data_IF_906053962192
#
_entry.id   IF_906053962192
#
_cell.length_a   1.000
_cell.length_b   1.000
_cell.length_c   1.000
_cell.angle_alpha   90.00
_cell.angle_beta   90.00
_cell.angle_gamma   90.00
#
_symmetry.space_group_name_H-M   'P 1'
#
loop_
_entity.id
_entity.type
_entity.pdbx_description
1 polymer ?
#
# COMPACT_ATOMS: atom_id res chain seq x y z
N UNK A 1 -31.28 22.15 4.31
CA UNK A 1 -31.13 22.10 5.64
C UNK A 1 -31.86 21.09 6.40
N UNK A 2 -32.33 20.30 7.37
CA UNK A 2 -32.90 19.85 7.90
C UNK A 2 -33.71 20.13 8.30
N UNK A 3 -35.09 19.93 8.50
CA UNK A 3 -36.58 20.13 9.22
C UNK A 3 -36.40 21.15 10.30
N UNK A 4 -35.44 20.21 11.46
CA UNK A 4 -34.91 21.15 12.96
C UNK A 4 -34.03 22.17 12.69
N UNK A 5 -33.91 23.13 11.73
CA UNK A 5 -33.29 24.22 11.87
C UNK A 5 -34.39 25.27 10.73
N UNK A 6 -35.48 24.84 10.71
CA UNK A 6 -36.56 25.38 9.50
C UNK A 6 -36.86 26.87 10.37
N UNK A 7 -36.89 27.64 9.50
CA UNK A 7 -36.71 29.08 9.60
C UNK A 7 -35.15 29.77 10.33
N UNK A 8 -34.43 29.31 10.81
CA UNK A 8 -33.11 29.71 11.10
C UNK A 8 -32.13 30.17 9.99
N UNK A 9 -32.15 29.87 9.12
CA UNK A 9 -31.20 30.14 7.82
C UNK A 9 -32.24 30.85 6.72
N UNK A 10 -33.71 31.17 6.89
CA UNK A 10 -34.23 32.15 5.90
C UNK A 10 -33.87 33.55 5.80
N UNK A 11 -32.57 34.02 6.38
CA UNK A 11 -31.86 35.26 5.63
C UNK A 11 -31.25 34.80 4.88
N UNK A 12 -30.80 33.87 4.41
CA UNK A 12 -30.32 33.33 3.30
C UNK A 12 -30.75 33.37 1.99
N UNK A 13 -31.76 33.35 2.48
CA UNK A 13 -33.36 33.60 0.90
C UNK A 13 -32.63 34.66 0.10
N UNK A 14 -32.11 35.60 0.69
CA UNK A 14 -31.30 37.30 -0.63
C UNK A 14 -30.29 36.66 -1.26
N UNK A 15 -29.73 35.27 -1.14
CA UNK A 15 -28.67 35.20 -1.64
C UNK A 15 -28.38 33.66 -2.23
N UNK A 16 -29.70 32.27 -1.80
CA UNK A 16 -30.04 31.64 -2.49
C UNK A 16 -31.11 30.88 -2.07
N UNK A 17 -31.54 29.79 -2.55
CA UNK A 17 -33.03 29.25 -2.36
C UNK A 17 -32.76 28.24 -0.94
N UNK A 18 -33.08 28.70 0.21
CA UNK A 18 -33.23 27.22 1.13
C UNK A 18 -34.37 26.59 0.93
N UNK A 19 -34.11 25.47 1.19
CA UNK A 19 -34.89 24.13 1.41
C UNK A 19 -34.53 23.46 2.56
N UNK A 20 -35.98 23.37 3.58
CA UNK A 20 -35.62 22.47 4.20
C UNK A 20 -36.40 21.27 4.28
N UNK A 21 -35.68 19.92 4.40
CA UNK A 21 -35.94 19.02 3.96
C UNK A 21 -36.61 18.21 4.86
N UNK A 22 -37.47 17.48 5.01
CA UNK A 22 -38.11 16.80 6.36
C UNK A 22 -37.36 15.56 6.34
N UNK A 23 -37.59 15.44 7.70
CA UNK A 23 -36.60 14.40 8.36
C UNK A 23 -36.50 12.74 8.19
N UNK A 24 -35.73 11.98 7.21
CA UNK A 24 -35.96 10.38 7.21
C UNK A 24 -36.38 9.91 8.22
N UNK A 25 -37.99 9.13 8.42
CA UNK A 25 -38.47 8.38 9.54
C UNK A 25 -37.25 7.45 9.79
N UNK A 26 -37.05 6.83 10.99
CA UNK A 26 -36.33 5.86 11.14
C UNK A 26 -35.05 5.83 11.02
N UNK A 27 -34.28 6.70 10.37
CA UNK A 27 -33.03 7.45 10.50
C UNK A 27 -32.67 8.13 11.70
N UNK A 28 -31.60 8.12 12.28
CA UNK A 28 -31.09 8.89 13.45
C UNK A 28 -29.43 9.18 13.11
N UNK A 29 -29.25 10.34 12.99
CA UNK A 29 -27.14 10.35 13.26
C UNK A 29 -26.78 9.58 14.05
N UNK A 30 -27.41 9.48 14.51
CA UNK A 30 -27.05 8.11 16.20
C UNK A 30 -26.97 7.07 15.47
N UNK A 31 -27.94 6.53 15.32
CA UNK A 31 -28.15 5.09 14.58
C UNK A 31 -27.06 5.16 13.02
N UNK A 32 -26.96 6.64 12.20
CA UNK A 32 -25.83 6.07 11.11
C UNK A 32 -24.58 6.46 11.67
N UNK A 33 -24.07 6.70 12.74
CA UNK A 33 -23.11 6.55 13.41
C UNK A 33 -22.59 5.22 14.16
N UNK A 34 -23.54 4.87 14.85
CA UNK A 34 -23.41 3.40 15.28
C UNK A 34 -23.46 2.61 13.76
N UNK A 35 -24.15 2.17 13.36
CA UNK A 35 -24.03 1.47 11.90
C UNK A 35 -22.37 1.65 11.06
N UNK A 36 -22.13 2.80 11.27
CA UNK A 36 -20.86 3.28 10.35
C UNK A 36 -19.71 3.16 11.17
N UNK A 37 -19.85 2.96 12.47
CA UNK A 37 -18.51 2.60 13.11
C UNK A 37 -18.45 1.38 13.95
N UNK A 38 -18.50 0.12 13.09
CA UNK A 38 -17.89 -1.22 13.32
C UNK A 38 -16.82 -0.40 13.48
N UNK A 39 -16.00 -1.02 14.53
CA UNK A 39 -14.57 -0.53 14.75
C UNK A 39 -13.83 -1.89 14.28
N UNK A 40 -13.16 -1.95 13.42
CA UNK A 40 -12.40 -3.19 13.34
C UNK A 40 -11.08 -3.95 13.90
N UNK A 41 -11.45 -4.82 14.46
CA UNK A 41 -10.34 -4.98 15.96
C UNK A 41 -9.07 -6.06 14.83
N UNK A 42 -7.73 -5.40 15.00
CA UNK A 42 -6.86 -5.75 13.91
C UNK A 42 -5.66 -6.60 14.77
N UNK A 43 -5.13 -8.17 14.58
CA UNK A 43 -3.99 -8.55 15.08
C UNK A 43 -2.88 -8.17 14.46
N UNK A 44 -1.77 -8.55 14.81
CA UNK A 44 -0.85 -8.03 14.12
C UNK A 44 0.05 -9.50 14.30
N UNK A 45 0.86 -9.86 13.11
CA UNK A 45 1.54 -11.53 13.34
C UNK A 45 2.69 -10.87 12.80
N UNK A 46 3.97 -10.65 13.59
CA UNK A 46 5.36 -10.68 13.39
C UNK A 46 5.23 -9.76 14.44
N UNK A 47 6.20 -9.20 15.28
CA UNK A 47 6.76 -7.45 16.33
C UNK A 47 7.90 -7.84 15.73
N UNK A 48 8.49 -7.71 14.25
CA UNK A 48 9.60 -6.72 13.90
C UNK A 48 9.57 -5.13 13.79
N UNK A 49 10.10 -4.66 12.57
CA UNK A 49 10.60 -3.24 12.88
C UNK A 49 9.43 -2.81 12.14
N UNK A 50 8.88 -3.68 11.24
CA UNK A 50 7.47 -2.73 10.20
C UNK A 50 6.29 -2.67 11.18
N UNK A 51 5.96 -4.00 11.95
CA UNK A 51 5.02 -3.71 12.96
C UNK A 51 4.93 -2.84 13.89
N UNK A 52 6.30 -2.34 14.22
CA UNK A 52 6.33 -1.32 15.24
C UNK A 52 6.44 0.04 14.83
N UNK A 53 6.33 0.01 13.36
CA UNK A 53 5.55 1.50 12.56
C UNK A 53 4.48 1.27 12.31
N UNK A 54 3.61 -0.16 12.21
CA UNK A 54 2.22 0.02 11.67
C UNK A 54 1.12 0.23 12.61
N UNK A 55 1.89 -0.23 14.30
CA UNK A 55 1.08 0.20 15.25
C UNK A 55 0.40 1.41 15.69
N UNK A 56 1.21 2.40 15.66
CA UNK A 56 1.27 3.67 16.17
C UNK A 56 0.56 4.30 14.23
N UNK A 57 0.88 4.42 13.30
CA UNK A 57 -0.22 4.20 12.29
C UNK A 57 -1.52 4.36 12.06
N UNK A 58 -1.64 3.04 12.80
CA UNK A 58 -2.76 3.00 12.73
C UNK A 58 -3.71 3.49 14.01
N UNK A 59 -3.15 4.18 14.42
CA UNK A 59 -4.09 5.03 15.62
C UNK A 59 -4.76 6.64 15.22
N UNK A 60 -4.18 7.25 13.50
CA UNK A 60 -4.58 7.77 13.09
C UNK A 60 -5.16 6.96 12.03
N UNK A 61 -6.05 6.13 11.87
CA UNK A 61 -6.81 5.84 11.48
C UNK A 61 -8.62 5.63 11.62
N UNK A 62 -9.24 6.26 11.42
CA UNK A 62 -10.85 5.94 12.23
C UNK A 62 -11.35 4.59 12.02
N UNK A 63 -11.95 3.76 12.15
CA UNK A 63 -12.11 2.77 12.42
C UNK A 63 -11.82 1.47 12.43
N UNK A 64 -10.18 1.10 12.82
CA UNK A 64 -9.33 0.19 13.04
C UNK A 64 -8.74 0.48 14.95
N UNK A 65 -8.90 -0.61 15.10
CA UNK A 65 -7.78 -0.99 16.34
C UNK A 65 -7.15 -2.29 16.44
N UNK A 66 -5.64 -1.75 16.48
CA UNK A 66 -5.15 -2.94 17.03
C UNK A 66 -5.27 -3.53 18.23
N UNK A 67 -5.69 -4.51 18.41
CA UNK A 67 -5.77 -5.38 19.19
C UNK A 67 -5.07 -6.18 20.54
N UNK A 68 -3.96 -6.73 19.41
CA UNK A 68 -2.68 -7.41 19.82
C UNK A 68 -1.82 -8.13 18.71
N UNK A 69 -0.92 -8.76 19.62
CA UNK A 69 1.09 -9.10 18.52
C UNK A 69 0.20 -10.92 18.90
N UNK A 70 1.07 -11.31 17.76
CA UNK A 70 1.66 -12.42 17.74
C UNK A 70 2.98 -13.09 16.86
N UNK A 71 3.86 -13.17 17.81
CA UNK A 71 5.36 -13.45 17.02
C UNK A 71 5.50 -14.99 17.51
N UNK A 72 5.89 -15.71 16.47
CA UNK A 72 6.99 -17.27 17.14
C UNK A 72 7.76 -17.16 18.31
N UNK A 73 8.83 -16.16 18.52
CA UNK A 73 9.83 -15.61 19.85
C UNK A 73 8.94 -14.97 20.54
N UNK A 74 8.55 -15.73 21.51
CA UNK A 74 7.45 -15.45 22.84
C UNK A 74 8.63 -14.13 23.97
N UNK A 75 9.36 -13.94 23.77
CA UNK A 75 10.42 -12.58 24.16
C UNK A 75 9.70 -11.17 23.44
N UNK A 76 9.79 -11.63 22.05
CA UNK A 76 9.64 -10.67 21.22
C UNK A 76 7.69 -10.16 21.34
N UNK A 77 7.49 -11.25 21.33
CA UNK A 77 5.72 -11.01 21.27
C UNK A 77 5.66 -10.11 22.80
N UNK A 78 6.18 -10.68 23.91
CA UNK A 78 5.65 -9.98 25.00
C UNK A 78 6.10 -8.65 24.98
N UNK A 79 7.12 -8.55 24.65
CA UNK A 79 7.65 -6.65 24.56
C UNK A 79 7.38 -5.98 23.83
N UNK A 80 6.33 -6.70 22.81
CA UNK A 80 5.84 -5.87 21.96
C UNK A 80 4.50 -5.75 22.47
N UNK A 81 4.04 -6.80 22.92
CA UNK A 81 2.60 -6.12 23.54
C UNK A 81 2.62 -5.36 24.30
N UNK A 82 3.79 -5.34 25.57
CA UNK A 82 4.03 -4.30 26.52
C UNK A 82 4.47 -3.43 26.39
N UNK A 83 5.18 -2.55 25.53
CA UNK A 83 5.02 -1.38 24.54
C UNK A 83 3.74 -0.93 24.00
N UNK A 84 3.12 -1.57 23.36
CA UNK A 84 1.94 -1.15 22.94
C UNK A 84 0.61 -1.10 23.82
N UNK A 85 0.73 -1.69 25.10
CA UNK A 85 -0.26 -1.77 25.54
C UNK A 85 -1.42 -2.83 24.90
N UNK A 86 -1.30 -3.66 24.24
CA UNK A 86 -2.21 -4.84 23.80
C UNK A 86 -2.11 -6.03 24.03
N UNK A 87 -2.64 -7.18 23.52
CA UNK A 87 -2.85 -8.30 23.65
C UNK A 87 -1.33 -9.25 23.52
N UNK A 88 -0.91 -9.79 24.01
CA UNK A 88 -0.04 -11.08 23.33
C UNK A 88 -0.89 -12.34 23.19
N UNK A 89 -0.83 -12.70 22.21
CA UNK A 89 -1.33 -14.19 21.62
C UNK A 89 -0.04 -15.35 22.10
N UNK A 90 -1.11 -16.27 22.64
CA UNK A 90 0.22 -17.64 22.39
C UNK A 90 0.30 -18.46 21.31
N UNK A 91 -0.59 -18.35 20.57
CA UNK A 91 -0.93 -19.06 19.34
C UNK A 91 -1.64 -18.09 18.20
N UNK A 92 -1.51 -18.32 17.42
CA UNK A 92 -1.81 -17.86 15.86
C UNK A 92 -3.30 -17.79 15.69
N UNK A 93 -3.65 -19.15 15.98
CA UNK A 93 -5.23 -19.87 16.26
C UNK A 93 -6.03 -19.01 17.22
N UNK A 94 -5.57 -18.61 17.95
CA UNK A 94 -5.83 -18.06 19.50
C UNK A 94 -6.29 -16.07 18.82
N UNK A 95 -5.81 -16.08 18.08
CA UNK A 95 -5.33 -14.70 17.67
C UNK A 95 -6.70 -14.55 16.63
N UNK A 96 -6.65 -15.09 15.43
CA UNK A 96 -7.46 -15.59 14.59
C UNK A 96 -8.96 -16.11 15.44
N UNK A 97 -8.90 -16.17 15.97
CA UNK A 97 -10.52 -16.83 16.82
C UNK A 97 -11.06 -15.01 17.76
N UNK A 98 -10.22 -14.11 18.02
CA UNK A 98 -10.37 -13.00 18.51
C UNK A 98 -10.18 -11.41 18.04
N UNK A 99 -9.78 -11.34 16.70
CA UNK A 99 -9.73 -10.27 15.64
C UNK A 99 -10.83 -10.80 14.61
N UNK A 100 -11.19 -9.51 13.77
CA UNK A 100 -11.78 -9.09 12.66
C UNK A 100 -10.35 -9.15 11.38
N UNK A 101 -9.44 -9.05 11.36
CA UNK A 101 -8.32 -9.18 10.80
C UNK A 101 -6.89 -8.91 11.04
N UNK A 102 -5.83 -9.45 10.18
CA UNK A 102 -4.68 -9.37 10.27
C UNK A 102 -3.79 -8.95 9.73
N UNK A 103 -2.73 -7.87 10.25
CA UNK A 103 -1.67 -7.68 9.30
C UNK A 103 -0.43 -8.31 9.64
N UNK A 104 0.02 -8.87 8.09
CA UNK A 104 0.84 -10.24 8.07
C UNK A 104 2.39 -9.44 7.94
N UNK A 105 3.16 -9.37 9.01
CA UNK A 105 4.55 -8.50 9.07
C UNK A 105 5.78 -9.12 9.16
N UNK A 106 5.56 -10.58 8.69
CA UNK A 106 6.73 -11.63 8.40
C UNK A 106 7.52 -11.52 7.83
N UNK A 107 8.73 -12.53 7.94
CA UNK A 107 10.06 -12.86 6.86
C UNK A 107 8.53 -13.30 5.33
N UNK A 108 9.32 -13.65 4.63
CA UNK A 108 8.54 -13.13 2.96
C UNK A 108 8.36 -14.74 2.66
N UNK A 109 8.87 -15.97 3.39
CA UNK A 109 8.48 -17.26 3.47
C UNK A 109 7.39 -17.85 3.98
N UNK A 110 6.78 -17.12 5.31
CA UNK A 110 5.70 -17.48 5.60
C UNK A 110 4.42 -16.54 5.37
N UNK A 111 4.56 -15.78 4.15
CA UNK A 111 3.48 -14.60 3.61
C UNK A 111 2.54 -15.74 3.70
N UNK A 112 2.59 -16.67 2.60
CA UNK A 112 1.58 -17.69 2.09
C UNK A 112 0.50 -18.16 2.88
N UNK A 113 1.56 -19.07 3.86
CA UNK A 113 1.01 -20.17 4.96
C UNK A 113 -0.02 -18.88 5.85
N UNK A 114 0.39 -18.09 6.34
CA UNK A 114 -0.32 -17.35 7.40
C UNK A 114 -1.58 -16.48 6.75
N UNK A 115 -1.42 -15.99 5.48
CA UNK A 115 -2.73 -15.46 4.93
C UNK A 115 -3.93 -16.34 4.60
N UNK A 116 -3.59 -17.31 4.41
CA UNK A 116 -4.28 -18.57 3.81
C UNK A 116 -4.75 -18.92 5.17
N UNK A 117 -4.57 -19.13 6.41
CA UNK A 117 -4.98 -19.80 7.59
C UNK A 117 -5.92 -18.35 8.15
N UNK A 118 -5.42 -17.47 7.69
CA UNK A 118 -6.23 -15.97 8.00
C UNK A 118 -7.25 -15.95 7.28
N UNK A 119 -7.05 -16.52 6.15
CA UNK A 119 -8.63 -16.10 5.38
C UNK A 119 -9.94 -17.11 4.75
N UNK A 120 -8.91 -18.21 5.10
CA UNK A 120 -9.82 -19.51 5.60
C UNK A 120 -10.93 -19.05 6.42
N UNK A 121 -9.72 -18.50 7.77
CA UNK A 121 -11.14 -18.58 9.08
C UNK A 121 -11.95 -17.11 8.98
N UNK A 122 -11.82 -16.79 7.54
CA UNK A 122 -13.00 -15.81 7.47
C UNK A 122 -12.41 -14.37 7.51
N UNK A 123 -11.26 -13.91 8.06
CA UNK A 123 -10.47 -12.91 8.29
C UNK A 123 -9.82 -11.78 7.19
N UNK A 124 -9.94 -10.58 7.00
CA UNK A 124 -9.26 -9.87 6.31
C UNK A 124 -7.82 -9.65 6.27
N UNK A 125 -7.14 -9.70 5.28
CA UNK A 125 -5.63 -9.66 5.56
C UNK A 125 -5.18 -8.51 4.92
N UNK A 126 -4.27 -7.49 5.31
CA UNK A 126 -2.94 -7.05 5.07
C UNK A 126 -1.75 -7.58 5.07
N UNK A 127 -1.33 -7.98 3.60
CA UNK A 127 -0.14 -8.39 3.95
C UNK A 127 1.77 -7.75 3.49
N UNK A 128 1.89 -7.61 4.10
CA UNK A 128 3.52 -7.06 3.56
C UNK A 128 4.00 -7.55 2.33
N UNK A 129 4.54 -6.71 1.63
CA UNK A 129 5.33 -6.71 0.24
C UNK A 129 6.77 -7.83 0.46
N UNK A 130 7.04 -8.82 -0.20
CA UNK A 130 5.78 -9.18 -1.21
C UNK A 130 4.82 -9.77 -0.78
N UNK A 131 3.47 -9.48 -1.44
CA UNK A 131 2.42 -10.50 -0.96
C UNK A 131 2.80 -11.90 -0.74
N UNK A 132 3.45 -12.79 -1.98
CA UNK A 132 3.36 -13.95 -2.04
C UNK A 132 4.71 -13.88 -3.24
N UNK A 133 5.43 -15.19 -3.24
CA UNK A 133 6.98 -15.30 -4.24
C UNK A 133 6.28 -16.33 -5.51
N UNK A 134 4.97 -16.49 -5.35
CA UNK A 134 4.70 -17.06 -6.90
C UNK A 134 3.06 -16.70 -7.42
N UNK A 135 2.88 -16.66 -8.45
CA UNK A 135 1.81 -16.13 -8.97
C UNK A 135 0.41 -17.26 -8.87
N UNK A 136 0.83 -18.41 -8.84
CA UNK A 136 0.02 -19.62 -8.53
C UNK A 136 -0.50 -19.48 -6.75
N UNK A 137 0.49 -18.90 -5.70
CA UNK A 137 -0.02 -18.68 -4.64
C UNK A 137 -0.68 -17.30 -4.33
N UNK A 138 -0.81 -16.43 -4.97
CA UNK A 138 -1.84 -15.39 -5.56
C UNK A 138 -3.11 -15.21 -5.56
N UNK A 139 -2.68 -16.50 -6.59
CA UNK A 139 -4.30 -16.83 -7.49
C UNK A 139 -5.26 -17.50 -6.01
N UNK A 140 -4.18 -18.25 -5.86
CA UNK A 140 -5.02 -19.00 -4.47
C UNK A 140 -5.95 -18.35 -3.28
N UNK A 141 -4.66 -17.64 -2.91
CA UNK A 141 -5.11 -16.67 -2.08
C UNK A 141 -6.67 -15.50 -2.32
N UNK A 142 -6.82 -15.11 -3.53
CA UNK A 142 -7.52 -14.64 -3.85
C UNK A 142 -8.51 -15.24 -3.99
N UNK A 143 -8.68 -16.43 -4.33
CA UNK A 143 -10.02 -17.15 -4.49
C UNK A 143 -10.34 -17.76 -3.18
N UNK A 144 -9.51 -17.87 -2.34
CA UNK A 144 -9.74 -17.72 -1.03
C UNK A 144 -10.56 -16.70 -0.23
N UNK A 145 -10.20 -15.77 -0.40
CA UNK A 145 -10.48 -14.47 -0.23
C UNK A 145 -11.84 -14.06 -0.90
N UNK A 146 -12.03 -14.52 -2.20
CA UNK A 146 -13.61 -14.22 -2.78
C UNK A 146 -14.68 -15.10 -2.23
N UNK A 147 -14.04 -16.65 -1.52
CA UNK A 147 -15.26 -17.78 -1.62
C UNK A 147 -15.34 -17.08 0.27
N UNK A 148 -14.58 -16.86 0.98
CA UNK A 148 -14.92 -16.65 2.09
C UNK A 148 -15.28 -14.95 2.25
N UNK A 149 -15.52 -14.32 1.10
CA UNK A 149 -15.95 -12.79 1.18
C UNK A 149 -15.47 -11.69 2.24
N UNK A 150 -13.72 -12.24 1.83
CA UNK A 150 -13.02 -11.12 2.50
C UNK A 150 -11.91 -10.34 2.04
N UNK A 151 -11.26 -9.78 2.63
CA UNK A 151 -10.41 -8.32 1.98
C UNK A 151 -8.73 -9.04 1.91
N UNK A 152 -8.34 -9.86 0.99
CA UNK A 152 -6.87 -9.87 0.60
C UNK A 152 -6.26 -8.66 -0.01
N UNK A 153 -5.50 -7.80 1.09
CA UNK A 153 -4.53 -6.59 0.11
C UNK A 153 -3.25 -6.79 0.30
N UNK A 154 -2.47 -6.54 -0.45
CA UNK A 154 -1.32 -6.28 -0.14
C UNK A 154 -0.18 -4.86 0.28
N UNK A 155 0.08 -4.81 1.24
CA UNK A 155 0.43 -3.87 2.09
C UNK A 155 2.04 -2.67 0.88
N UNK A 156 1.18 -2.39 0.42
CA UNK A 156 2.02 -1.53 -0.75
C UNK A 156 1.50 0.21 -0.64
N UNK A 157 2.40 0.51 1.11
CA UNK A 157 2.40 1.79 0.81
C UNK A 157 2.40 3.10 -0.18
N UNK A 158 3.34 3.16 -1.06
CA UNK A 158 3.05 4.24 -2.27
C UNK A 158 2.05 4.09 -3.32
N UNK A 159 1.66 2.51 -3.44
CA UNK A 159 -0.06 2.57 -4.03
C UNK A 159 -1.01 3.36 -3.95
N UNK A 160 -0.96 4.23 -2.13
CA UNK A 160 -1.93 4.10 -1.85
C UNK A 160 -1.68 5.99 -1.33
N UNK A 161 -0.33 6.46 -1.20
CA UNK A 161 0.51 7.65 -1.37
C UNK A 161 -0.82 8.83 -2.22
N UNK A 162 -1.37 9.98 -1.06
CA UNK A 162 -1.94 11.22 -2.02
C UNK A 162 -1.38 11.42 -3.22
N UNK A 163 0.32 11.79 -3.17
CA UNK A 163 0.95 12.67 -4.08
C UNK A 163 1.42 11.73 -5.34
N UNK A 164 1.18 10.34 -5.10
CA UNK A 164 1.60 9.31 -5.90
C UNK A 164 0.40 9.04 -7.33
N UNK A 165 -0.72 8.80 -6.44
CA UNK A 165 -1.85 8.95 -7.19
C UNK A 165 -2.05 10.04 -7.68
N UNK A 166 -2.29 11.32 -7.57
CA UNK A 166 -2.01 12.33 -8.38
C UNK A 166 -1.27 12.71 -9.24
N UNK A 167 -0.17 12.29 -8.89
CA UNK A 167 0.58 12.19 -10.09
C UNK A 167 0.27 10.90 -10.93
N UNK A 168 -0.89 10.17 -10.65
CA UNK A 168 -0.33 8.83 -11.78
C UNK A 168 -1.71 9.27 -12.33
N UNK A 169 -2.92 9.89 -11.82
CA UNK A 169 -3.78 10.60 -12.49
C UNK A 169 -3.59 11.91 -13.85
N UNK A 170 -2.23 12.47 -12.99
CA UNK A 170 -2.09 13.44 -14.21
C UNK A 170 -1.33 13.27 -15.43
N UNK A 171 -0.94 11.84 -14.91
CA UNK A 171 -0.17 11.12 -16.62
C UNK A 171 -1.55 10.89 -17.11
N UNK A 172 -1.81 9.85 -16.83
CA UNK A 172 -3.57 9.22 -17.35
C UNK A 172 -3.86 10.32 -18.24
N UNK A 173 -4.47 11.85 -17.58
CA UNK A 173 -5.10 12.81 -18.25
C UNK A 173 -4.11 13.05 -19.12
N UNK A 174 -3.00 13.21 -19.61
CA UNK A 174 -2.13 13.92 -21.04
C UNK A 174 -1.74 14.68 -20.38
N UNK A 175 -1.11 15.08 -19.17
CA UNK A 175 -0.28 15.96 -18.91
C UNK A 175 1.17 16.06 -19.52
N UNK A 176 1.86 14.82 -19.74
CA UNK A 176 3.01 14.62 -20.44
C UNK A 176 3.09 14.00 -21.94
N UNK A 177 1.69 14.30 -22.15
CA UNK A 177 1.20 13.39 -23.69
C UNK A 177 1.26 11.82 -23.62
N UNK A 178 1.77 10.91 -24.21
CA UNK A 178 2.19 9.69 -24.53
C UNK A 178 3.10 9.05 -23.37
N UNK A 179 3.21 8.81 -22.76
CA UNK A 179 4.28 7.67 -22.28
C UNK A 179 5.30 7.11 -22.87
N UNK A 180 6.30 7.23 -23.14
CA UNK A 180 7.45 6.57 -23.99
C UNK A 180 8.88 6.12 -22.96
N UNK A 181 8.87 6.28 -21.66
CA UNK A 181 9.88 5.66 -20.65
C UNK A 181 9.50 5.94 -19.65
N UNK A 182 9.68 5.04 -18.85
CA UNK A 182 9.79 5.01 -17.34
C UNK A 182 11.23 4.18 -16.86
N UNK A 183 11.66 5.56 -15.64
CA UNK A 183 12.79 4.90 -15.31
C UNK A 183 12.91 4.99 -13.21
N UNK A 184 12.98 4.07 -12.64
CA UNK A 184 12.78 4.04 -11.36
C UNK A 184 13.73 3.53 -10.59
N UNK A 185 14.62 4.18 -10.12
CA UNK A 185 15.85 3.52 -8.64
C UNK A 185 14.93 3.40 -7.48
N UNK A 186 15.34 2.38 -6.56
CA UNK A 186 15.54 2.20 -5.98
C UNK A 186 16.48 1.24 -4.78
N UNK A 187 17.32 1.72 -4.11
CA UNK A 187 18.13 0.85 -3.28
C UNK A 187 18.72 1.49 -1.91
N UNK A 188 19.12 0.75 -1.05
CA UNK A 188 19.81 0.46 0.19
C UNK A 188 20.87 -0.23 0.16
N UNK A 189 22.15 0.83 1.16
CA UNK A 189 23.37 0.16 1.30
C UNK A 189 23.11 -0.17 2.84
N UNK A 190 22.97 -1.66 2.65
CA UNK A 190 22.65 -2.47 3.48
C UNK A 190 24.43 -3.18 4.24
N UNK A 191 25.17 -2.52 5.17
CA UNK A 191 26.50 -3.26 5.47
C UNK A 191 26.68 -4.71 6.11
N UNK A 192 25.33 -5.01 6.76
CA UNK A 192 25.51 -6.38 6.94
C UNK A 192 24.82 -7.07 6.81
N UNK A 193 25.94 -7.86 5.76
CA UNK A 193 25.75 -9.44 5.16
C UNK A 193 25.24 -10.38 5.85
N UNK A 194 25.06 -10.60 7.11
CA UNK A 194 24.19 -11.52 8.28
C UNK A 194 22.93 -11.21 7.91
N UNK A 195 22.35 -10.38 7.51
CA UNK A 195 20.87 -10.40 7.48
C UNK A 195 20.14 -11.21 6.25
N UNK A 196 18.34 -11.38 6.74
CA UNK A 196 17.90 -12.66 5.86
C UNK A 196 17.74 -12.16 3.88
N UNK A 197 18.03 -10.71 3.81
CA UNK A 197 17.84 -10.25 2.52
C UNK A 197 19.09 -10.44 1.89
N UNK A 198 20.13 -11.06 2.71
CA UNK A 198 21.50 -11.39 1.73
C UNK A 198 21.58 -13.41 1.93
N UNK A 199 20.53 -13.85 2.59
CA UNK A 199 20.22 -15.46 2.37
C UNK A 199 19.21 -16.02 1.33
N UNK A 200 19.74 -16.92 0.27
CA UNK A 200 18.85 -17.42 -0.73
C UNK A 200 17.58 -18.29 -0.34
N UNK A 201 18.09 -18.67 1.10
CA UNK A 201 16.76 -19.59 1.87
C UNK A 201 15.96 -18.96 2.63
N UNK A 202 15.82 -17.89 2.73
CA UNK A 202 15.07 -16.99 3.02
C UNK A 202 14.03 -16.11 1.60
N UNK A 203 14.69 -16.24 0.51
CA UNK A 203 13.99 -15.17 -0.19
C UNK A 203 14.47 -14.26 -0.19
N UNK A 204 16.01 -13.84 -0.22
CA UNK A 204 16.81 -12.57 0.05
C UNK A 204 17.21 -11.95 -1.46
N UNK A 205 17.17 -11.19 -1.88
CA UNK A 205 17.64 -10.36 -3.06
C UNK A 205 17.13 -8.98 -2.99
N UNK A 206 17.30 -8.16 -4.02
CA UNK A 206 16.89 -6.80 -4.39
C UNK A 206 15.94 -6.70 -5.01
N UNK A 207 15.69 -7.62 -5.73
CA UNK A 207 14.22 -8.10 -6.30
C UNK A 207 12.84 -8.66 -5.65
N UNK A 208 12.75 -9.35 -4.81
CA UNK A 208 12.10 -9.98 -3.80
C UNK A 208 12.21 -9.03 -2.89
N UNK A 209 12.89 -8.53 -2.32
CA UNK A 209 12.76 -7.19 -0.91
C UNK A 209 12.24 -5.59 -1.66
N UNK A 210 12.57 -5.80 -3.39
CA UNK A 210 12.47 -4.37 -3.57
C UNK A 210 11.61 -3.92 -5.02
N UNK A 211 11.61 -5.38 -5.46
CA UNK A 211 10.84 -5.33 -7.24
C UNK A 211 9.11 -4.87 -7.34
N UNK A 212 8.25 -4.31 -6.46
CA UNK A 212 7.36 -4.26 -6.85
C UNK A 212 7.10 -2.75 -6.25
N UNK A 213 8.41 -2.17 -5.84
CA UNK A 213 8.23 -0.44 -5.96
C UNK A 213 8.47 -0.46 -7.00
N UNK A 214 8.97 -0.20 -8.59
CA UNK A 214 9.60 0.38 -9.42
C UNK A 214 8.43 -0.43 -10.25
N UNK A 215 7.78 -1.49 -10.27
CA UNK A 215 6.83 -2.06 -11.18
C UNK A 215 5.49 -1.33 -10.70
N UNK A 216 5.25 -0.97 -10.10
CA UNK A 216 3.78 -0.53 -9.66
C UNK A 216 3.79 0.81 -10.21
N UNK A 217 4.43 1.62 -10.61
CA UNK A 217 4.15 2.82 -11.57
C UNK A 217 4.05 2.35 -12.96
N UNK A 218 5.31 1.34 -13.64
CA UNK A 218 5.01 0.72 -14.86
C UNK A 218 3.80 -0.12 -14.83
N UNK A 219 3.47 -0.63 -14.48
CA UNK A 219 1.77 -1.36 -14.47
C UNK A 219 1.08 -0.26 -13.96
N UNK A 220 0.92 0.20 -13.80
CA UNK A 220 -0.32 1.47 -13.34
C UNK A 220 -0.56 2.28 -14.78
N UNK A 221 0.41 2.31 -15.26
CA UNK A 221 1.05 3.67 -16.68
C UNK A 221 0.43 2.76 -17.99
N UNK A 222 1.42 1.88 -17.83
CA UNK A 222 1.18 0.71 -19.42
C UNK A 222 0.96 -0.58 -19.15
N UNK A 223 0.35 -1.30 -17.65
CA UNK A 223 -0.53 -2.35 -17.50
C UNK A 223 0.36 -3.21 -17.63
N UNK A 224 0.02 -4.93 -17.50
CA UNK A 224 0.88 -6.02 -17.24
C UNK A 224 0.80 -6.57 -18.09
N UNK A 225 0.73 -6.37 -19.70
CA UNK A 225 0.67 -6.98 -20.83
C UNK A 225 1.87 -6.24 -21.69
N UNK A 226 3.07 -6.54 -20.73
CA UNK A 226 4.20 -6.28 -21.35
C UNK A 226 4.82 -7.37 -22.60
N UNK A 227 5.95 -7.02 -23.58
CA UNK A 227 5.99 -7.79 -24.69
C UNK A 227 7.34 -8.96 -24.30
N UNK A 228 8.32 -8.31 -23.48
CA UNK A 228 9.75 -8.60 -22.70
C UNK A 228 10.11 -8.22 -21.98
N UNK A 229 10.87 -9.12 -20.90
CA UNK A 229 11.69 -8.47 -19.69
C UNK A 229 12.91 -8.77 -19.59
N UNK A 230 14.11 -8.13 -19.68
CA UNK A 230 15.58 -8.43 -19.37
C UNK A 230 16.22 -7.93 -18.22
N UNK A 231 16.55 -8.91 -17.05
CA UNK A 231 17.71 -9.02 -16.24
C UNK A 231 18.89 -8.60 -16.06
N UNK A 232 19.32 -7.88 -15.69
CA UNK A 232 20.92 -7.29 -15.38
C UNK A 232 21.29 -7.61 -14.32
N UNK A 233 21.97 -8.78 -13.28
CA UNK A 233 21.94 -9.04 -11.97
C UNK A 233 23.33 -8.81 -11.54
N UNK A 234 23.75 -8.27 -10.50
CA UNK A 234 24.87 -9.02 -10.04
C UNK A 234 24.60 -10.04 -8.68
N UNK A 235 25.11 -11.18 -8.58
CA UNK A 235 24.66 -11.94 -7.83
C UNK A 235 26.05 -12.14 -7.07
N UNK A 236 25.40 -12.28 -5.84
CA UNK A 236 26.95 -12.65 -4.51
C UNK A 236 25.78 -13.53 -3.51
N UNK A 237 26.81 -14.82 -3.00
CA UNK A 237 25.89 -15.43 -2.16
C UNK A 237 24.77 -16.66 -2.63
N UNK A 238 24.29 -16.02 -3.93
CA UNK A 238 23.12 -16.55 -4.68
C UNK A 238 21.52 -15.91 -4.55
N UNK A 239 22.36 -14.62 -4.38
CA UNK A 239 20.90 -13.53 -4.37
C UNK A 239 21.55 -12.37 -5.18
N UNK A 240 20.51 -11.56 -5.48
CA UNK A 240 20.64 -10.86 -6.70
C UNK A 240 21.09 -9.16 -5.68
N UNK A 241 22.36 -9.14 -5.34
CA UNK A 241 22.53 -7.65 -4.49
C UNK A 241 22.26 -6.57 -5.12
N UNK A 242 22.22 -6.67 -6.76
CA UNK A 242 22.07 -5.38 -7.65
C UNK A 242 21.28 -6.07 -8.62
N UNK A 243 20.27 -5.31 -9.03
CA UNK A 243 19.55 -5.66 -10.42
C UNK A 243 19.00 -4.52 -11.28
N UNK A 244 19.37 -4.37 -12.51
CA UNK A 244 19.08 -3.50 -13.55
C UNK A 244 18.00 -4.35 -14.35
N UNK A 245 16.27 -3.80 -14.49
CA UNK A 245 15.52 -4.52 -15.26
C UNK A 245 14.90 -3.90 -16.46
N UNK A 246 15.05 -4.04 -17.67
CA UNK A 246 14.53 -3.32 -18.66
C UNK A 246 13.39 -4.15 -19.33
N UNK A 247 12.02 -3.42 -19.36
CA UNK A 247 10.93 -3.82 -19.78
C UNK A 247 10.70 -2.95 -21.42
N UNK A 248 10.16 -4.30 -22.15
CA UNK A 248 9.45 -3.45 -23.37
C UNK A 248 8.09 -3.57 -23.57
N UNK A 249 7.67 -2.73 -23.72
CA UNK A 249 6.19 -2.17 -24.42
C UNK A 249 5.77 -2.47 -25.71
N UNK A 250 4.72 -1.79 -26.00
CA UNK A 250 4.25 -1.69 -28.24
C UNK A 250 4.96 -0.44 -27.81
N UNK A 251 4.77 0.40 -26.99
CA UNK A 251 4.77 2.09 -27.52
C UNK A 251 5.97 2.78 -26.44
N UNK A 252 6.39 2.06 -25.25
CA UNK A 252 7.52 2.35 -24.54
C UNK A 252 8.34 1.32 -23.89
N UNK A 253 9.80 2.05 -23.26
CA UNK A 253 10.55 1.46 -23.37
C UNK A 253 10.79 1.80 -21.50
N UNK A 254 11.01 0.74 -20.34
CA UNK A 254 10.77 0.64 -19.07
C UNK A 254 12.45 0.10 -18.42
N UNK A 255 13.00 1.24 -17.46
CA UNK A 255 14.13 0.47 -17.08
C UNK A 255 14.00 0.79 -15.56
N UNK A 256 14.83 -0.47 -14.54
CA UNK A 256 14.62 0.12 -13.25
C UNK A 256 15.80 -0.33 -12.17
N UNK A 257 16.27 -0.14 -11.37
CA UNK A 257 17.62 -0.62 -10.50
C UNK A 257 17.04 -0.69 -9.33
N UNK A 258 17.57 -1.35 -8.76
CA UNK A 258 17.13 -2.17 -7.56
C UNK A 258 18.75 -2.51 -6.67
N UNK A 259 18.89 -2.46 -5.45
CA UNK A 259 19.55 -2.53 -4.72
C UNK A 259 20.25 -2.99 -3.46
N UNK A 260 20.55 -3.89 -2.50
CA UNK A 260 21.10 -4.07 -1.59
C UNK A 260 22.58 -3.77 -0.99
N UNK A 261 23.23 -4.17 -1.70
CA UNK A 261 25.18 -3.70 -1.60
C UNK A 261 25.59 -2.43 -2.58
N UNK A 262 24.22 -1.48 -3.73
CA UNK A 262 24.83 -0.67 -4.07
C UNK A 262 24.04 0.95 -3.95
N UNK A 263 24.23 1.85 -4.07
CA UNK A 263 23.46 3.42 -3.97
C UNK A 263 23.01 3.05 -5.28
N UNK A 264 22.16 3.62 -5.28
CA UNK A 264 21.78 4.53 -6.77
C UNK A 264 20.80 5.99 -6.63
N UNK A 265 20.49 6.31 -7.62
CA UNK A 265 19.36 8.00 -7.26
C UNK A 265 18.12 7.98 -6.36
N UNK A 266 17.20 6.98 -6.68
CA UNK A 266 16.44 6.99 -5.63
C UNK A 266 15.19 7.66 -6.42
N UNK A 267 15.27 8.08 -7.33
CA UNK A 267 14.17 8.45 -8.35
C UNK A 267 13.54 8.01 -9.38
N UNK A 268 12.42 8.65 -9.18
CA UNK A 268 11.00 8.29 -10.66
C UNK A 268 11.26 9.36 -11.77
N UNK A 269 11.45 9.01 -12.90
CA UNK A 269 11.37 9.87 -14.06
C UNK A 269 10.32 8.78 -15.37
N UNK A 270 9.61 10.10 -15.67
CA UNK A 270 8.54 9.55 -16.50
C UNK A 270 8.55 10.34 -17.72
N UNK A 271 8.95 9.62 -18.62
CA UNK A 271 9.12 10.36 -20.16
C UNK A 271 8.03 10.34 -20.98
N UNK A 272 7.63 11.60 -21.51
CA UNK A 272 6.08 11.76 -22.86
C UNK A 272 6.46 12.70 -23.65
N UNK A 273 5.49 12.39 -24.82
CA UNK A 273 5.81 13.27 -25.49
C UNK A 273 5.66 14.97 -25.76
N UNK A 274 5.65 15.06 -24.94
CA UNK A 274 4.83 16.41 -24.25
C UNK A 274 5.81 17.33 -23.54
N UNK A 275 6.59 16.41 -22.45
CA UNK A 275 7.19 16.42 -21.01
C UNK A 275 7.33 15.75 -20.49
N UNK A 276 7.91 15.33 -19.05
CA UNK A 276 8.28 14.43 -18.26
C UNK A 276 7.71 14.98 -16.89
N UNK A 277 7.37 14.00 -15.66
CA UNK A 277 7.19 13.93 -15.16
C UNK A 277 8.51 13.12 -13.90
N UNK A 278 9.17 14.31 -12.87
CA UNK A 278 10.60 13.91 -12.37
C UNK A 278 9.98 13.76 -10.59
N UNK A 279 9.92 12.51 -10.20
CA UNK A 279 10.14 12.89 -8.32
C UNK A 279 11.30 12.31 -7.90
N UNK A 280 11.92 13.13 -6.89
CA UNK A 280 13.10 13.48 -6.51
C UNK A 280 13.19 12.08 -5.60
N UNK A 281 14.62 11.55 -4.81
CA UNK A 281 14.72 10.59 -3.86
C UNK A 281 14.14 11.38 -2.34
N UNK A 282 13.56 10.16 -1.63
CA UNK A 282 13.04 9.14 -1.91
C UNK A 282 11.81 8.97 -2.72
N UNK A 283 11.39 8.75 -4.16
CA UNK A 283 10.15 8.67 -4.90
C UNK A 283 9.35 7.64 -4.38
N UNK A 284 9.20 6.49 -3.81
CA UNK A 284 8.53 5.79 -3.14
C UNK A 284 7.83 6.42 -1.54
N UNK A 285 8.70 7.98 -1.32
CA UNK A 285 7.54 8.61 -0.23
C UNK A 285 7.35 10.13 -1.21
N UNK A 286 6.62 9.86 -1.80
CA UNK A 286 6.42 10.78 -3.06
C UNK A 286 5.38 11.86 -2.20
N UNK A 287 6.32 13.40 -1.75
CA UNK A 287 6.06 14.33 -1.47
C UNK A 287 5.93 15.79 -2.26
N UNK A 288 6.71 15.05 -3.09
CA UNK A 288 7.26 16.36 -4.01
C UNK A 288 7.06 15.59 -5.37
N UNK A 289 6.98 16.32 -6.69
CA UNK A 289 6.94 16.30 -7.80
C UNK A 289 6.71 16.80 -9.24
N UNK A 290 7.69 17.13 -10.23
CA UNK A 290 7.51 18.45 -11.24
C UNK A 290 6.94 17.34 -12.61
N UNK A 291 6.09 18.35 -13.13
CA UNK A 291 5.79 17.94 -14.62
C UNK A 291 6.87 19.31 -15.11
N UNK A 292 8.03 18.72 -15.81
CA UNK A 292 8.59 19.30 -16.86
C UNK A 292 8.42 19.74 -18.57
N UNK A 293 8.57 20.65 -19.09
CA UNK A 293 8.23 20.70 -20.49
C UNK A 293 9.29 21.23 -20.80
N UNK A 294 9.56 21.67 -22.47
CA UNK A 294 10.39 22.23 -23.38
C UNK A 294 10.38 23.94 -22.98
N UNK A 295 9.35 24.20 -23.20
CA UNK A 295 9.26 25.23 -22.13
C UNK A 295 9.30 25.60 -21.13
N UNK A 296 10.03 26.03 -20.10
CA UNK A 296 10.23 25.62 -18.86
C UNK A 296 9.31 26.97 -18.19
N UNK A 297 8.83 27.67 -18.70
CA UNK A 297 7.64 28.61 -18.01
C UNK A 297 6.22 27.69 -17.90
N UNK A 298 6.26 26.72 -18.35
CA UNK A 298 5.20 25.95 -18.25
C UNK A 298 5.34 24.47 -17.15
N UNK A 299 6.56 24.92 -16.98
CA UNK A 299 6.65 23.55 -15.45
C UNK A 299 5.67 23.54 -14.39
N UNK A 300 5.45 22.58 -13.82
CA UNK A 300 5.01 22.70 -12.54
C UNK A 300 5.17 21.99 -11.32
N UNK A 301 5.11 22.99 -10.17
CA UNK A 301 5.69 21.91 -8.62
C UNK A 301 4.73 21.48 -8.10
N UNK A 302 4.57 20.58 -7.35
CA UNK A 302 3.46 19.73 -6.87
C UNK A 302 4.00 19.41 -4.86
N UNK A 303 3.46 20.08 -4.18
CA UNK A 303 4.01 19.30 -2.63
C UNK A 303 2.77 19.15 -1.96
N UNK A 304 3.04 18.02 -1.32
CA UNK A 304 2.21 17.22 -0.57
C UNK A 304 3.25 16.91 0.84
N UNK A 305 2.39 17.24 1.82
CA UNK A 305 2.80 16.90 3.22
C UNK A 305 2.52 15.18 2.85
N UNK A 306 3.51 14.83 3.71
CA UNK A 306 3.99 13.41 3.97
C UNK A 306 3.56 13.25 5.44
N UNK A 307 2.67 12.43 5.90
CA UNK A 307 2.32 12.16 7.07
C UNK A 307 3.08 10.68 7.76
N UNK A 308 3.81 11.38 9.04
CA UNK A 308 4.16 9.58 9.43
C UNK A 308 5.23 8.64 8.44
N UNK A 309 4.93 7.39 8.55
CA UNK A 309 5.45 6.53 7.57
C UNK A 309 4.66 6.09 6.43
N UNK A 310 3.66 6.88 6.22
CA UNK A 310 2.98 6.00 5.15
C UNK A 310 2.12 5.22 4.99
N UNK A 311 2.29 4.20 6.00
CA UNK A 311 1.48 3.35 6.19
C UNK A 311 -0.40 3.70 6.37
N UNK A 312 -0.50 4.84 6.83
CA UNK A 312 -2.30 5.27 7.24
C UNK A 312 -2.69 5.24 6.12
N UNK A 313 -2.26 5.64 5.21
CA UNK A 313 -2.68 5.94 3.39
C UNK A 313 -3.27 4.06 3.04
N UNK A 314 -2.61 3.44 3.30
CA UNK A 314 -3.04 1.71 2.90
C UNK A 314 -3.96 1.59 4.00
N UNK A 315 -3.44 1.37 5.34
CA UNK A 315 -4.48 1.32 6.02
C UNK A 315 -6.12 1.43 6.03
N UNK A 316 -5.95 3.22 5.91
CA UNK A 316 -7.24 3.71 5.24
C UNK A 316 -8.04 2.35 4.60
N UNK A 317 -7.48 2.75 3.27
CA UNK A 317 -7.69 1.83 1.84
C UNK A 317 -8.17 0.58 2.34
N UNK A 318 -7.37 0.13 3.35
CA UNK A 318 -7.96 -1.46 3.84
C UNK A 318 -8.95 -1.45 4.86
N UNK A 319 -9.34 -0.76 5.39
CA UNK A 319 -10.56 -0.50 6.36
C UNK A 319 -11.91 -0.13 5.54
N UNK A 320 -11.65 0.87 4.79
CA UNK A 320 -12.48 1.37 3.65
C UNK A 320 -12.92 0.22 2.39
N UNK A 321 -12.21 -0.63 2.51
CA UNK A 321 -12.22 -1.93 1.55
C UNK A 321 -13.34 -3.00 2.49
N UNK A 322 -13.19 -3.00 3.39
CA UNK A 322 -14.01 -3.88 4.61
C UNK A 322 -15.39 -3.32 5.29
N UNK A 323 -15.28 -2.31 5.21
CA UNK A 323 -16.63 -1.57 5.79
C UNK A 323 -18.02 -1.41 4.19
N UNK A 324 -16.87 -1.01 3.18
CA UNK A 324 -17.36 -0.63 2.17
C UNK A 324 -17.78 -2.01 1.36
N UNK A 325 -17.65 -3.16 1.86
CA UNK A 325 -17.68 -4.62 1.28
C UNK A 325 -16.74 -4.54 -0.08
N UNK A 326 -15.84 -4.07 -0.33
CA UNK A 326 -15.24 -4.23 -1.61
C UNK A 326 -14.30 -5.12 -1.50
N UNK A 327 -14.09 -5.92 -2.61
CA UNK A 327 -13.24 -7.14 -2.81
C UNK A 327 -11.61 -6.84 -2.61
N UNK A 328 -11.14 -5.81 -2.92
CA UNK A 328 -10.01 -4.92 -3.33
C UNK A 328 -10.02 -3.53 -3.29
N UNK A 329 -8.44 -3.23 -3.45
CA UNK A 329 -8.50 -1.71 -3.41
C UNK A 329 -8.79 -1.24 -5.35
N UNK A 330 -9.50 -0.11 -5.25
CA UNK A 330 -9.16 0.51 -6.34
C UNK A 330 -7.80 1.51 -6.76
N UNK A 331 -6.75 1.35 -5.54
CA UNK A 331 -5.60 2.08 -6.46
C UNK A 331 -4.63 0.84 -6.11
N UNK A 332 -4.73 -0.32 -6.00
CA UNK A 332 -3.80 -1.37 -6.38
C UNK A 332 -4.45 -3.03 -6.35
N UNK A 333 -4.55 -3.05 -8.05
CA UNK A 333 -5.70 -4.15 -8.82
C UNK A 333 -4.80 -5.28 -8.04
N UNK A 334 -5.37 -6.48 -7.95
CA UNK A 334 -4.67 -7.70 -7.86
C UNK A 334 -4.05 -8.62 -9.15
N UNK A 335 -4.06 -7.68 -10.33
CA UNK A 335 -3.14 -7.82 -11.55
C UNK A 335 -1.77 -7.06 -11.11
N UNK A 336 -1.92 -6.12 -10.43
CA UNK A 336 -0.82 -5.37 -9.87
C UNK A 336 0.14 -5.61 -8.94
N UNK A 337 -0.40 -6.45 -8.04
CA UNK A 337 0.39 -6.64 -6.48
C UNK A 337 0.44 -8.01 -6.95
#
# INVERSE_FOLDING_TARGET
IGSDWEGKFDYLNEFCHVVYLPRTEGISSTMLRDEQQKVISVGVVGAGRIAKRFVPEASFVSGVKVKGVFDINSFHNEGFAMDYGIVSYHSYQDMLEDVDAVYIATPHLSHYELSKQALMAGKHVLCEIPLVLSVGQAKELYEIADKHKVVLMEAHKTAHCPAFNHLMMMIKSGAIGEVVDIEASLSRLLPDKTRREFDEKQAGGSMFESGVYPLLPIFRLLGTDYNDVNFYSRIENGVDIYTKGVMHYPTAVCSFKLGLGVKTEGNLVISGTKGYAYVEAPWWKTDYFELRYEDQNQNKRFFYKWDGEGLRYEIQEWISCIVNKRRGSIRLSRRES
#
